data_IF_633330418121
#
_entry.id   IF_633330418121
#
_cell.length_a   1.000
_cell.length_b   1.000
_cell.length_c   1.000
_cell.angle_alpha   90.00
_cell.angle_beta   90.00
_cell.angle_gamma   90.00
#
_symmetry.space_group_name_H-M   'P 1'
#
loop_
_entity.id
_entity.type
_entity.pdbx_description
1 polymer ?
#
# COMPACT_ATOMS: atom_id res chain seq x y z
N UNK A 1 3.71 10.86 22.75
CA UNK A 1 4.90 10.48 21.66
C UNK A 1 3.89 9.22 20.92
N UNK A 2 3.77 9.14 19.80
CA UNK A 2 3.32 8.07 19.19
C UNK A 2 4.17 7.51 18.83
N UNK A 3 3.59 5.34 18.67
CA UNK A 3 4.61 4.64 18.32
C UNK A 3 4.71 4.39 17.28
N UNK A 4 6.07 3.28 16.94
CA UNK A 4 6.33 3.24 15.18
C UNK A 4 5.36 2.12 14.77
N UNK A 5 4.47 2.03 15.74
CA UNK A 5 3.56 0.35 15.67
C UNK A 5 1.84 1.43 15.36
N UNK A 6 1.83 2.71 15.90
CA UNK A 6 0.95 3.37 15.69
C UNK A 6 -0.04 3.74 14.30
N UNK A 7 -1.13 3.38 13.56
CA UNK A 7 -1.52 3.65 12.52
C UNK A 7 -1.71 5.23 12.57
N UNK A 8 -0.98 5.90 11.49
CA UNK A 8 -0.71 7.35 11.69
C UNK A 8 -1.23 7.78 10.16
N UNK A 9 -2.89 8.16 9.90
CA UNK A 9 -3.39 8.96 8.87
C UNK A 9 -2.55 10.38 8.31
N UNK A 10 -2.01 11.17 9.62
CA UNK A 10 -1.52 12.42 9.41
C UNK A 10 0.23 12.07 8.98
N UNK A 11 0.85 10.69 8.58
CA UNK A 11 2.06 10.74 8.67
C UNK A 11 2.07 10.22 6.94
N UNK A 12 1.05 9.83 6.13
CA UNK A 12 0.52 9.59 4.95
C UNK A 12 0.13 11.11 4.81
N UNK A 13 -0.61 11.40 5.11
CA UNK A 13 -1.09 13.14 4.45
C UNK A 13 0.01 14.09 4.53
N UNK A 14 1.04 14.11 5.34
CA UNK A 14 2.38 15.12 5.33
C UNK A 14 3.13 14.36 3.97
N UNK A 15 3.51 13.45 4.26
CA UNK A 15 4.54 13.05 3.32
C UNK A 15 4.20 13.09 1.63
N UNK A 16 2.54 12.68 1.99
CA UNK A 16 1.82 13.06 0.48
C UNK A 16 2.11 14.55 0.24
N UNK A 17 2.23 15.57 1.07
CA UNK A 17 2.30 17.20 0.84
C UNK A 17 3.67 17.21 0.00
N UNK A 18 4.37 16.80 1.10
CA UNK A 18 6.27 17.11 0.90
C UNK A 18 6.56 16.09 -0.47
N UNK A 19 6.00 15.29 -1.23
CA UNK A 19 6.29 15.15 -2.35
C UNK A 19 5.55 15.28 -3.70
N UNK A 20 4.45 15.67 -2.95
CA UNK A 20 3.62 16.05 -4.08
C UNK A 20 4.17 17.20 -5.56
N UNK A 21 4.83 17.78 -5.40
CA UNK A 21 5.46 19.11 -5.87
C UNK A 21 6.48 18.86 -6.38
N UNK A 22 7.34 17.90 -5.81
CA UNK A 22 8.22 16.95 -6.77
C UNK A 22 8.36 15.81 -7.27
N UNK A 23 7.01 15.01 -7.43
CA UNK A 23 6.83 13.91 -7.85
C UNK A 23 5.61 13.80 -9.10
N UNK A 24 4.87 15.07 -8.86
CA UNK A 24 3.42 15.06 -9.54
C UNK A 24 3.45 16.60 -9.80
N UNK A 25 4.70 17.34 -10.65
CA UNK A 25 4.92 17.92 -11.18
C UNK A 25 4.44 18.93 -12.34
N UNK A 26 3.32 18.63 -12.17
CA UNK A 26 1.72 18.80 -12.89
C UNK A 26 1.34 20.15 -12.49
N UNK A 27 -0.24 20.58 -13.38
CA UNK A 27 -0.84 21.76 -12.69
C UNK A 27 -2.17 21.75 -12.20
N UNK A 28 -2.67 20.07 -11.96
CA UNK A 28 -3.67 19.59 -11.52
C UNK A 28 -3.81 19.34 -10.28
N UNK A 29 -4.39 19.75 -9.29
CA UNK A 29 -4.28 19.90 -7.98
C UNK A 29 -4.53 18.29 -7.17
N UNK A 30 -3.89 17.42 -6.35
CA UNK A 30 -3.81 16.23 -5.99
C UNK A 30 -4.48 16.18 -4.99
N UNK A 31 -5.66 14.76 -4.36
CA UNK A 31 -6.03 15.11 -2.76
C UNK A 31 -5.42 13.13 -2.48
N UNK A 32 -5.24 13.28 -1.64
CA UNK A 32 -5.13 11.68 -0.59
C UNK A 32 -6.59 11.59 0.49
N UNK A 33 -7.39 10.39 0.16
CA UNK A 33 -8.39 10.15 1.13
C UNK A 33 -8.22 8.98 1.60
N UNK A 34 -8.23 8.72 2.87
CA UNK A 34 -8.70 7.00 3.32
C UNK A 34 -10.26 6.49 3.68
N UNK A 35 -9.96 5.55 2.84
CA UNK A 35 -11.24 4.99 3.02
C UNK A 35 -11.03 3.15 2.88
N UNK A 36 -11.71 2.85 3.96
CA UNK A 36 -11.26 1.42 4.35
C UNK A 36 -12.62 0.18 4.23
N UNK A 37 -12.95 0.77 3.22
CA UNK A 37 -14.08 -0.43 2.77
C UNK A 37 -13.67 -0.51 1.10
N UNK A 38 -13.08 0.00 0.26
CA UNK A 38 -12.40 0.12 -1.24
C UNK A 38 -11.50 -1.58 -1.15
N UNK A 39 -11.70 -1.42 -2.22
CA UNK A 39 -11.28 -3.34 -2.43
C UNK A 39 -10.57 -3.48 -4.30
N UNK A 40 -9.82 -4.18 -4.04
CA UNK A 40 -9.13 -4.33 -5.49
C UNK A 40 -10.07 -4.56 -7.00
N UNK A 41 -11.01 -3.76 -6.70
CA UNK A 41 -12.51 -4.62 -8.01
C UNK A 41 -12.96 -3.29 -8.00
N UNK A 42 -12.76 -2.62 -9.15
CA UNK A 42 -13.36 -1.65 -10.13
C UNK A 42 -15.17 -2.26 -10.71
N UNK A 43 -15.60 -1.17 -10.27
CA UNK A 43 -16.91 -1.48 -11.61
C UNK A 43 -16.38 -1.27 -12.72
N UNK A 44 -17.63 -1.55 -13.75
CA UNK A 44 -18.10 -0.53 -15.07
C UNK A 44 -17.45 0.55 -15.32
N UNK A 45 -18.49 1.17 -14.24
CA UNK A 45 -19.07 2.49 -13.81
C UNK A 45 -17.61 3.26 -13.77
N UNK A 46 -17.13 3.00 -12.36
CA UNK A 46 -15.60 3.07 -11.29
C UNK A 46 -14.91 3.78 -12.91
N UNK A 47 -14.63 2.27 -13.47
CA UNK A 47 -13.08 2.10 -14.80
C UNK A 47 -13.91 3.58 -16.01
N UNK A 48 -15.51 3.61 -16.31
CA UNK A 48 -15.45 4.53 -17.02
C UNK A 48 -15.90 5.98 -16.35
N UNK A 49 -15.41 6.56 -15.26
CA UNK A 49 -14.90 7.64 -14.50
C UNK A 49 -13.78 7.56 -13.88
N UNK A 50 -12.59 6.56 -15.01
CA UNK A 50 -11.05 7.10 -15.09
C UNK A 50 -10.06 6.31 -13.55
N UNK A 51 -11.35 5.92 -12.95
CA UNK A 51 -10.57 5.18 -11.25
C UNK A 51 -9.96 4.14 -12.26
N UNK A 52 -8.66 3.84 -11.56
CA UNK A 52 -7.39 2.86 -11.58
C UNK A 52 -7.30 2.60 -10.26
N UNK A 53 -5.96 1.55 -10.52
CA UNK A 53 -5.56 0.80 -8.98
C UNK A 53 -4.42 0.41 -9.07
N UNK A 54 -3.73 0.71 -7.61
CA UNK A 54 -2.13 0.20 -7.70
C UNK A 54 -2.26 -0.09 -6.19
N UNK A 55 -1.43 -1.51 -6.19
CA UNK A 55 -1.32 -2.12 -4.47
C UNK A 55 0.27 -2.26 -4.88
N UNK A 56 0.81 -1.42 -3.35
CA UNK A 56 1.96 -1.55 -3.18
C UNK A 56 1.80 -2.85 -1.87
N UNK A 57 3.33 -3.46 -1.65
CA UNK A 57 3.70 -4.44 -0.58
C UNK A 57 4.99 -3.50 -0.28
N UNK A 58 5.03 -3.38 0.97
CA UNK A 58 5.73 -2.65 1.93
C UNK A 58 5.93 -3.51 3.13
N UNK A 59 6.88 -2.50 4.42
CA UNK A 59 7.06 -3.07 5.59
C UNK A 59 6.36 -2.63 6.39
N UNK A 60 6.05 -3.03 7.81
CA UNK A 60 5.20 -2.35 8.99
C UNK A 60 5.45 -3.16 10.39
N UNK A 61 5.09 -2.37 10.98
CA UNK A 61 5.28 -2.78 12.84
C UNK A 61 3.21 -2.90 12.85
N UNK A 62 3.41 -3.78 13.89
CA UNK A 62 1.97 -4.29 13.99
C UNK A 62 1.83 -4.55 16.07
N UNK A 63 0.88 -3.60 16.33
CA UNK A 63 0.34 -4.09 17.86
C UNK A 63 -0.65 -4.24 18.12
N UNK A 64 -1.05 -5.59 18.42
CA UNK A 64 -2.32 -6.24 19.45
C UNK A 64 -2.86 -5.05 20.15
N UNK A 65 -4.31 -4.83 19.90
CA UNK A 65 -5.20 -4.30 20.46
C UNK A 65 -5.37 -4.86 22.20
N UNK A 66 -5.40 -6.87 21.97
CA UNK A 66 -5.53 -7.02 23.12
C UNK A 66 -4.68 -7.43 23.75
N UNK A 67 -3.61 -8.30 23.24
CA UNK A 67 -2.67 -8.94 24.07
C UNK A 67 -0.85 -7.39 24.21
N UNK A 68 -1.21 -6.53 23.67
CA UNK A 68 -0.01 -5.45 23.77
C UNK A 68 0.70 -5.89 22.64
N UNK A 69 1.40 -7.16 22.25
CA UNK A 69 2.03 -8.13 21.79
C UNK A 69 2.11 -7.15 20.22
N UNK A 70 3.84 -6.80 19.96
CA UNK A 70 3.81 -6.32 18.78
C UNK A 70 4.72 -7.25 17.92
N UNK A 71 4.80 -7.18 16.27
CA UNK A 71 5.29 -8.28 15.61
C UNK A 71 5.53 -7.30 14.25
N UNK A 72 6.98 -7.33 13.77
CA UNK A 72 7.50 -6.56 12.62
C UNK A 72 6.83 -7.66 11.40
N UNK A 73 5.98 -6.85 10.08
CA UNK A 73 5.72 -7.80 9.18
C UNK A 73 6.84 -6.79 7.84
N UNK A 74 7.67 -7.88 7.11
CA UNK A 74 7.86 -7.33 5.65
C UNK A 74 6.53 -6.98 4.50
N UNK A 75 5.67 -7.54 5.04
CA UNK A 75 4.82 -7.80 3.67
C UNK A 75 3.20 -7.48 4.24
N UNK A 76 2.90 -6.01 3.49
CA UNK A 76 1.31 -5.45 3.88
C UNK A 76 1.21 -4.62 2.73
N UNK A 77 -0.08 -5.38 2.55
CA UNK A 77 -0.39 -4.85 1.47
C UNK A 77 -1.13 -3.18 1.66
N UNK A 78 -0.85 -2.36 0.62
CA UNK A 78 -1.78 -0.94 0.55
C UNK A 78 -2.24 -0.90 -0.78
N UNK A 79 -3.46 -0.67 -0.82
CA UNK A 79 -4.00 -0.41 -2.03
C UNK A 79 -4.56 1.09 -2.63
N UNK A 80 -4.10 1.35 -3.18
CA UNK A 80 -4.85 2.64 -4.29
C UNK A 80 -5.83 2.86 -4.95
N UNK A 81 -6.53 3.55 -4.91
CA UNK A 81 -7.44 3.80 -6.20
C UNK A 81 -7.24 4.79 -6.41
N UNK A 82 -7.23 5.62 -7.43
CA UNK A 82 -6.71 6.74 -8.30
C UNK A 82 -7.76 7.15 -9.51
N UNK A 83 -7.44 8.71 -9.89
CA UNK A 83 -7.72 9.19 -11.42
C UNK A 83 -7.55 10.53 -10.95
N UNK A 84 -7.57 10.94 -12.16
CA UNK A 84 -7.69 12.31 -12.90
C UNK A 84 -8.80 12.71 -13.39
N UNK A 85 -9.79 13.73 -13.55
CA UNK A 85 -10.96 14.05 -13.96
C UNK A 85 -11.05 15.03 -13.85
N UNK A 86 -10.86 16.01 -15.14
CA UNK A 86 -11.34 17.76 -15.19
C UNK A 86 -10.88 18.34 -14.67
N UNK A 87 -9.07 17.69 -14.79
CA UNK A 87 -8.12 18.88 -13.85
C UNK A 87 -7.77 18.71 -12.27
N UNK A 88 -8.37 17.56 -11.86
CA UNK A 88 -8.42 17.69 -10.70
C UNK A 88 -7.81 15.83 -10.57
N UNK A 89 -7.01 15.90 -9.55
CA UNK A 89 -6.66 14.49 -9.16
C UNK A 89 -7.22 13.81 -7.86
N UNK A 90 -7.84 12.67 -7.89
CA UNK A 90 -7.89 11.93 -6.44
C UNK A 90 -7.31 10.40 -6.07
N UNK A 91 -6.84 10.25 -4.59
CA UNK A 91 -6.05 9.16 -4.57
C UNK A 91 -7.29 8.68 -3.02
N UNK A 92 -7.49 7.39 -3.46
CA UNK A 92 -8.04 6.91 -2.10
C UNK A 92 -7.31 5.44 -1.87
N UNK A 93 -6.81 5.52 -0.73
CA UNK A 93 -6.08 4.36 0.10
C UNK A 93 -6.83 3.83 1.07
N UNK A 94 -6.23 2.43 1.39
CA UNK A 94 -6.48 1.23 2.51
C UNK A 94 -5.42 0.59 3.10
N UNK A 95 -4.96 0.88 3.84
CA UNK A 95 -3.82 -0.32 4.34
C UNK A 95 -4.56 -1.58 4.80
N UNK A 96 -3.91 -2.98 4.66
CA UNK A 96 -4.56 -4.04 5.06
C UNK A 96 -3.88 -4.37 6.70
N UNK A 97 -5.10 -4.76 7.42
CA UNK A 97 -3.86 -5.52 8.48
C UNK A 97 -4.04 -6.69 9.14
N UNK A 98 -3.29 -6.68 9.88
CA UNK A 98 -2.72 -8.75 10.46
C UNK A 98 -3.35 -9.03 11.82
N UNK A 99 -3.82 -10.21 11.76
CA UNK A 99 -4.39 -10.09 12.66
C UNK A 99 -3.20 -11.09 14.17
N UNK A 100 -3.35 -10.67 15.18
CA UNK A 100 -2.31 -11.17 15.97
C UNK A 100 -2.06 -12.59 15.79
N UNK A 101 -0.95 -13.57 16.08
CA UNK A 101 -0.53 -14.65 15.97
C UNK A 101 -1.40 -15.70 17.67
N UNK A 102 -1.38 -14.99 18.51
CA UNK A 102 -1.90 -15.11 19.80
C UNK A 102 -3.25 -15.29 20.28
N UNK A 103 -3.97 -14.26 19.81
CA UNK A 103 -5.21 -14.06 20.10
C UNK A 103 -5.95 -14.24 18.94
N UNK A 104 -5.25 -14.62 17.36
CA UNK A 104 -6.68 -14.43 16.28
C UNK A 104 -7.54 -13.70 16.48
N UNK A 105 -7.53 -12.39 16.74
CA UNK A 105 -9.02 -11.43 17.22
C UNK A 105 -9.31 -10.90 15.63
N UNK A 106 -9.74 -9.41 15.67
CA UNK A 106 -9.44 -8.88 14.52
C UNK A 106 -8.25 -8.49 14.08
N UNK A 107 -8.40 -8.07 12.42
CA UNK A 107 -7.19 -7.19 11.97
C UNK A 107 -6.53 -5.98 12.98
N UNK A 108 -5.20 -5.55 13.22
CA UNK A 108 -4.73 -4.72 13.92
C UNK A 108 -4.47 -3.90 12.44
N UNK A 109 -4.19 -2.37 12.81
CA UNK A 109 -3.75 -2.00 11.38
C UNK A 109 -2.47 -1.51 11.70
N UNK A 110 -1.55 -1.51 10.60
CA UNK A 110 -0.15 -1.15 10.21
C UNK A 110 0.52 0.19 10.87
N UNK A 111 1.60 0.42 11.93
CA UNK A 111 2.34 1.41 12.26
C UNK A 111 3.08 1.42 10.62
N UNK A 112 3.64 2.54 9.76
CA UNK A 112 4.91 2.47 9.03
C UNK A 112 6.06 3.71 9.27
N UNK A 113 6.91 3.32 9.06
CA UNK A 113 8.11 4.12 9.09
C UNK A 113 7.95 5.24 8.18
N UNK A 114 8.35 6.20 7.95
CA UNK A 114 8.53 7.42 6.87
C UNK A 114 8.74 6.91 5.58
N UNK A 115 10.19 6.50 5.49
CA UNK A 115 10.60 5.87 4.65
C UNK A 115 9.93 5.03 3.71
N UNK A 116 9.01 3.98 4.50
CA UNK A 116 7.98 3.42 3.78
C UNK A 116 6.81 3.78 3.15
N UNK A 117 6.54 4.82 3.90
CA UNK A 117 5.44 5.79 3.46
C UNK A 117 6.20 6.19 2.06
N UNK A 118 6.92 6.94 2.03
CA UNK A 118 7.35 7.56 1.01
C UNK A 118 7.86 6.67 -0.40
N UNK A 119 8.23 5.72 -0.22
CA UNK A 119 8.21 4.59 -1.11
C UNK A 119 6.77 4.02 -1.59
N UNK A 120 5.68 4.25 -0.90
CA UNK A 120 4.78 3.44 -1.34
C UNK A 120 3.81 4.45 -2.17
N UNK A 121 4.17 6.01 -1.73
CA UNK A 121 3.67 6.92 -2.46
C UNK A 121 4.36 7.49 -3.86
N UNK A 122 5.62 7.58 -3.72
CA UNK A 122 6.63 7.31 -5.25
C UNK A 122 6.02 6.38 -5.98
N UNK A 123 6.02 5.27 -5.91
CA UNK A 123 5.00 4.35 -6.48
C UNK A 123 3.48 4.40 -7.21
N UNK A 124 2.83 5.00 -6.14
CA UNK A 124 1.79 5.86 -6.95
C UNK A 124 1.66 6.32 -7.64
N UNK A 125 2.42 7.96 -7.44
CA UNK A 125 2.63 8.76 -8.19
C UNK A 125 3.30 8.40 -9.92
N UNK A 126 4.55 7.39 -10.06
CA UNK A 126 5.09 7.08 -10.86
C UNK A 126 3.98 6.23 -11.66
N UNK A 127 2.98 5.39 -11.43
CA UNK A 127 1.08 4.98 -11.64
C UNK A 127 0.30 6.17 -12.27
N UNK A 128 0.29 7.54 -11.53
CA UNK A 128 -0.46 8.53 -12.33
C UNK A 128 0.58 8.64 -13.30
N UNK A 129 1.61 9.70 -13.14
CA UNK A 129 2.58 9.84 -13.96
C UNK A 129 2.10 9.04 -15.60
N UNK A 130 2.38 8.22 -15.71
CA UNK A 130 2.15 7.15 -16.44
C UNK A 130 0.45 6.82 -16.71
N UNK A 131 -0.25 6.73 -16.52
CA UNK A 131 -1.40 6.53 -16.86
C UNK A 131 -2.76 7.57 -16.66
N UNK A 132 -2.38 8.80 -16.10
CA UNK A 132 -3.11 10.46 -16.13
C UNK A 132 -2.30 10.79 -16.92
N UNK A 133 -1.39 10.92 -16.75
CA UNK A 133 -0.55 12.28 -17.84
C UNK A 133 0.19 11.61 -19.35
N UNK A 134 0.08 10.35 -19.43
CA UNK A 134 0.56 9.23 -21.07
C UNK A 134 2.04 9.94 -20.79
N UNK A 135 3.10 10.61 -19.43
CA UNK A 135 4.46 10.66 -19.31
C UNK A 135 4.85 8.76 -19.66
N UNK A 136 5.94 8.79 -20.83
CA UNK A 136 6.63 7.74 -21.05
C UNK A 136 7.68 8.01 -20.59
N UNK A 137 7.44 6.86 -19.20
CA UNK A 137 8.94 6.35 -18.67
C UNK A 137 9.72 5.67 -19.45
N UNK A 138 10.75 6.20 -20.38
CA UNK A 138 11.88 5.77 -20.88
C UNK A 138 12.92 4.81 -20.04
N UNK A 139 12.52 4.98 -18.80
CA UNK A 139 12.69 3.83 -17.65
C UNK A 139 11.54 3.38 -16.93
N UNK A 140 11.75 2.56 -16.70
CA UNK A 140 10.76 2.47 -15.52
C UNK A 140 9.70 0.60 -15.50
N UNK A 141 10.45 -0.44 -16.62
CA UNK A 141 10.45 -1.51 -15.67
C UNK A 141 11.25 -1.30 -14.44
N UNK A 142 10.26 -0.55 -13.22
CA UNK A 142 11.12 -0.84 -11.64
C UNK A 142 10.37 -1.96 -11.38
N UNK A 143 10.38 -3.55 -12.07
CA UNK A 143 10.22 -4.43 -11.02
C UNK A 143 11.26 -3.99 -10.09
N UNK A 144 10.15 -4.21 -9.24
CA UNK A 144 10.63 -3.68 -7.71
C UNK A 144 12.27 -4.55 -7.54
N UNK A 145 13.49 -3.62 -7.64
CA UNK A 145 14.41 -4.12 -6.72
C UNK A 145 14.22 -4.92 -5.76
N UNK A 146 14.77 -6.46 -6.13
CA UNK A 146 14.53 -7.03 -4.74
C UNK A 146 14.58 -6.70 -3.27
N UNK A 147 13.75 -6.01 -2.49
CA UNK A 147 14.07 -5.15 -1.51
C UNK A 147 15.35 -5.92 -0.81
N UNK A 148 16.49 -5.68 -0.53
CA UNK A 148 17.61 -6.40 0.56
C UNK A 148 16.89 -7.37 1.57
N UNK A 149 16.89 -8.96 1.03
CA UNK A 149 16.36 -10.13 1.88
C UNK A 149 16.34 -9.80 2.86
N UNK A 150 16.12 -9.02 4.19
CA UNK A 150 15.71 -9.59 5.52
C UNK A 150 14.90 -10.68 5.53
N UNK A 151 16.05 -12.04 5.92
CA UNK A 151 15.49 -13.54 6.17
C UNK A 151 13.99 -12.76 7.15
N UNK A 152 13.08 -12.86 6.85
CA UNK A 152 11.79 -12.81 7.76
C UNK A 152 10.76 -14.26 7.40
N UNK A 153 10.28 -14.41 8.64
CA UNK A 153 9.37 -15.70 8.89
C UNK A 153 8.82 -15.68 7.36
N UNK A 154 8.62 -16.67 7.14
CA UNK A 154 7.20 -16.57 5.91
C UNK A 154 6.01 -16.17 6.36
N UNK A 155 5.66 -15.20 5.12
CA UNK A 155 3.97 -14.91 5.19
C UNK A 155 3.09 -15.64 5.68
N UNK A 156 2.65 -15.27 6.58
CA UNK A 156 1.61 -16.11 7.39
C UNK A 156 0.32 -15.91 6.95
N UNK A 157 -0.52 -16.32 5.40
CA UNK A 157 -1.33 -16.00 4.94
C UNK A 157 -3.02 -16.09 5.86
N UNK A 158 -2.67 -17.10 6.72
CA UNK A 158 -4.17 -16.73 7.49
C UNK A 158 -4.08 -15.83 8.46
N UNK A 159 -2.89 -15.45 8.98
CA UNK A 159 -3.16 -13.79 9.76
C UNK A 159 -3.35 -12.30 9.00
N UNK A 160 -3.00 -12.46 7.31
CA UNK A 160 -3.21 -11.68 6.60
C UNK A 160 -4.77 -10.84 6.18
N UNK A 161 -4.87 -9.91 6.23
CA UNK A 161 -6.45 -9.51 6.32
C UNK A 161 -6.50 -9.32 4.43
N UNK A 162 -5.49 -9.05 3.66
CA UNK A 162 -5.30 -8.95 2.23
C UNK A 162 -5.18 -10.38 1.71
N UNK A 163 -4.60 -11.43 1.86
CA UNK A 163 -4.23 -12.58 1.79
C UNK A 163 -6.25 -13.34 2.10
N UNK A 164 -6.77 -12.44 3.02
CA UNK A 164 -8.16 -13.75 2.88
C UNK A 164 -9.30 -12.87 2.31
N UNK A 165 -9.03 -11.28 1.82
CA UNK A 165 -9.92 -10.69 0.96
C UNK A 165 -9.11 -11.21 -0.45
N UNK A 166 -8.01 -11.88 -0.72
CA UNK A 166 -7.93 -12.22 -2.25
C UNK A 166 -6.84 -11.32 -2.62
N UNK A 167 -6.22 -10.43 -2.36
CA UNK A 167 -5.63 -9.17 -2.78
C UNK A 167 -4.28 -9.11 -2.61
N UNK A 168 -3.38 -9.86 -1.55
CA UNK A 168 -2.25 -10.02 -1.47
C UNK A 168 -1.50 -10.93 -2.96
N UNK A 169 -0.71 -9.67 -3.63
CA UNK A 169 -0.02 -10.75 -4.67
C UNK A 169 1.00 -11.37 -4.13
N UNK A 170 0.74 -13.09 -3.91
CA UNK A 170 1.84 -13.72 -3.44
C UNK A 170 2.95 -14.31 -4.60
N UNK A 171 4.20 -13.75 -4.04
CA UNK A 171 5.58 -14.65 -4.97
C UNK A 171 5.30 -15.50 -4.70
N UNK A 172 4.57 -16.32 -5.35
CA UNK A 172 5.14 -17.64 -5.45
C UNK A 172 5.80 -18.30 -5.71
N UNK A 173 6.92 -18.45 -4.11
CA UNK A 173 8.00 -19.66 -4.10
C UNK A 173 7.28 -20.77 -4.07
N UNK A 174 6.66 -21.23 -4.79
CA UNK A 174 6.76 -22.95 -4.89
C UNK A 174 7.96 -23.28 -5.47
N UNK A 175 8.83 -23.40 -4.75
CA UNK A 175 9.96 -24.58 -4.68
C UNK A 175 9.66 -25.35 -3.97
N UNK A 176 9.25 -26.66 -5.01
CA UNK A 176 8.91 -27.77 -4.97
C UNK A 176 9.76 -28.96 -4.08
N UNK A 177 9.26 -28.98 -3.36
CA UNK A 177 9.76 -30.47 -2.56
C UNK A 177 8.97 -31.73 -3.17
N UNK A 178 10.10 -31.99 -3.98
CA UNK A 178 9.70 -33.41 -5.15
C UNK A 178 10.09 -34.25 -3.69
N UNK A 179 8.89 -35.27 -3.14
CA UNK A 179 9.45 -36.42 -2.79
C UNK A 179 9.03 -37.81 -3.38
#
# INVERSE_FOLDING_TARGET
MARSTDWLPSLWMEIFNDLLDYELDNEDPWTLHFNYSITDKLTAQEKNRGWKICCTCTQAEFKCGSCGKTWFSARVTVLFRYRLRRGRGTIIMRPFGQSCLTCQDEFDLPGFARKTVEDSLVKVFSKIRKNCYMENDDNNDIDAAPSPRRYTKPHKSTLCQACKEGICKQDDNDDGTAG
#
